data_IF_067604069223
#
_entry.id   IF_067604069223
#
_cell.length_a   1.000
_cell.length_b   1.000
_cell.length_c   1.000
_cell.angle_alpha   90.00
_cell.angle_beta   90.00
_cell.angle_gamma   90.00
#
_symmetry.space_group_name_H-M   'P 1'
#
loop_
_entity.id
_entity.type
_entity.pdbx_description
1 polymer ?
#
# COMPACT_ATOMS: atom_id res chain seq x y z
N UNK A 1 10.97 -18.68 -0.21
CA UNK A 1 9.54 -19.55 -0.38
C UNK A 1 9.93 -20.40 -1.43
N UNK A 2 9.04 -21.53 -0.90
CA UNK A 2 9.03 -22.62 -1.89
C UNK A 2 7.63 -22.36 -3.08
N UNK A 3 7.67 -21.69 -4.34
CA UNK A 3 6.83 -21.29 -5.33
C UNK A 3 5.73 -21.59 -5.42
N UNK A 4 5.76 -22.36 -4.66
CA UNK A 4 4.63 -23.46 -4.41
C UNK A 4 3.28 -22.81 -3.64
N UNK A 5 3.71 -22.10 -2.92
CA UNK A 5 2.11 -21.50 -2.22
C UNK A 5 1.45 -19.93 -2.38
N UNK A 6 2.15 -19.67 -3.67
CA UNK A 6 2.02 -18.19 -4.07
C UNK A 6 0.71 -18.18 -4.83
N UNK A 7 -0.62 -17.27 -4.47
CA UNK A 7 -1.34 -16.91 -5.14
C UNK A 7 -2.33 -17.84 -4.15
N UNK A 8 -1.99 -19.12 -3.45
CA UNK A 8 -3.12 -19.82 -2.48
C UNK A 8 -3.70 -19.51 -1.35
N UNK A 9 -5.19 -20.28 -1.31
CA UNK A 9 -5.71 -20.04 -0.11
C UNK A 9 -4.99 -21.45 0.97
N UNK A 10 -4.47 -21.39 2.06
CA UNK A 10 -4.15 -22.48 2.73
C UNK A 10 -5.39 -22.74 3.37
N UNK A 11 -5.99 -23.89 3.90
CA UNK A 11 -7.31 -24.20 4.60
C UNK A 11 -6.40 -24.39 6.04
N UNK A 12 -6.91 -24.05 7.19
CA UNK A 12 -7.02 -24.31 8.39
C UNK A 12 -6.83 -22.98 9.60
N UNK A 13 -6.44 -23.32 10.63
CA UNK A 13 -6.94 -22.20 11.41
C UNK A 13 -5.25 -21.36 11.88
N UNK A 14 -5.22 -20.14 11.45
CA UNK A 14 -4.94 -19.21 11.35
C UNK A 14 -3.30 -19.01 12.03
N UNK A 15 -3.09 -19.40 13.15
CA UNK A 15 -2.27 -19.31 14.17
C UNK A 15 -1.34 -20.86 13.77
N UNK A 16 -1.75 -21.87 13.39
CA UNK A 16 -1.35 -22.92 13.54
C UNK A 16 -0.64 -23.67 12.16
N UNK A 17 -1.31 -22.77 10.56
CA UNK A 17 -0.75 -23.03 9.46
C UNK A 17 0.38 -21.76 9.79
N UNK A 18 0.41 -20.37 9.79
CA UNK A 18 1.44 -19.73 9.73
C UNK A 18 2.58 -19.97 10.52
N UNK A 19 2.52 -20.76 11.77
CA UNK A 19 3.87 -21.16 12.13
C UNK A 19 4.39 -22.52 11.26
N UNK A 20 3.84 -22.94 10.35
CA UNK A 20 4.21 -24.07 9.12
C UNK A 20 5.02 -23.08 7.82
N UNK A 21 5.02 -22.02 8.13
CA UNK A 21 5.01 -21.17 6.79
C UNK A 21 6.82 -20.13 7.57
N UNK A 22 7.92 -19.90 6.54
CA UNK A 22 8.97 -19.41 6.59
C UNK A 22 8.93 -17.98 7.33
N UNK A 23 9.75 -18.19 8.23
CA UNK A 23 10.18 -16.60 8.49
C UNK A 23 10.52 -15.83 7.07
N UNK A 24 10.13 -14.37 7.72
CA UNK A 24 10.81 -13.26 6.62
C UNK A 24 10.16 -13.50 5.11
N UNK A 25 8.86 -14.06 5.05
CA UNK A 25 8.32 -14.38 3.61
C UNK A 25 7.63 -13.30 3.02
N UNK A 26 6.75 -12.55 3.76
CA UNK A 26 5.17 -11.63 2.98
C UNK A 26 6.26 -10.25 3.22
N UNK A 27 6.14 -9.68 2.17
CA UNK A 27 6.23 -8.15 2.03
C UNK A 27 5.24 -7.06 2.60
N UNK A 28 4.37 -7.67 2.87
CA UNK A 28 2.61 -7.04 3.46
C UNK A 28 1.77 -7.68 4.28
N UNK A 29 1.23 -7.62 5.01
CA UNK A 29 0.40 -8.22 5.59
C UNK A 29 -1.12 -7.53 5.77
N UNK A 30 -2.38 -7.86 5.40
CA UNK A 30 -3.30 -7.23 6.04
C UNK A 30 -4.17 -8.31 7.19
N UNK A 31 -4.55 -7.98 8.00
CA UNK A 31 -5.18 -8.85 9.00
C UNK A 31 -6.75 -8.00 9.37
N UNK A 32 -7.55 -8.44 8.96
CA UNK A 32 -9.17 -8.51 9.81
C UNK A 32 -9.59 -9.32 10.84
N UNK A 33 -8.85 -9.17 12.04
CA UNK A 33 -9.39 -10.47 12.98
C UNK A 33 -10.98 -10.59 13.26
N UNK A 34 -11.22 -11.56 13.98
CA UNK A 34 -12.46 -11.19 14.97
C UNK A 34 -12.70 -9.99 15.45
N UNK A 35 -13.58 -9.00 15.60
CA UNK A 35 -13.85 -8.14 16.32
C UNK A 35 -14.21 -8.63 17.88
N UNK A 36 -14.52 -9.55 18.09
CA UNK A 36 -14.95 -9.89 19.52
C UNK A 36 -16.62 -8.71 19.81
N UNK A 37 -17.32 -9.28 18.76
CA UNK A 37 -18.45 -8.55 19.00
C UNK A 37 -19.34 -8.82 20.40
N UNK A 38 -19.16 -8.17 21.57
CA UNK A 38 -19.80 -8.05 22.71
C UNK A 38 -21.49 -8.30 22.39
N UNK A 39 -22.32 -8.45 21.93
CA UNK A 39 -23.67 -8.19 21.23
C UNK A 39 -24.51 -9.40 22.14
N UNK A 40 -25.65 -8.62 22.67
CA UNK A 40 -26.34 -9.36 23.69
C UNK A 40 -27.71 -8.52 23.08
N UNK A 41 -29.08 -9.79 23.11
CA UNK A 41 -29.85 -9.62 22.96
C UNK A 41 -30.38 -9.13 21.44
N UNK A 42 -31.73 -9.32 20.87
CA UNK A 42 -31.93 -8.85 19.18
C UNK A 42 -32.10 -7.40 19.15
N UNK A 43 -31.37 -6.87 18.42
CA UNK A 43 -31.27 -5.30 17.80
C UNK A 43 -32.67 -5.66 16.53
N UNK A 44 -33.51 -4.74 17.04
CA UNK A 44 -34.88 -4.05 15.81
C UNK A 44 -34.11 -2.86 15.09
N UNK A 45 -34.31 -2.85 13.95
CA UNK A 45 -34.65 -1.67 12.72
C UNK A 45 -35.98 -0.76 13.15
N UNK A 46 -36.48 0.36 13.30
CA UNK A 46 -36.99 1.24 13.41
C UNK A 46 -38.95 0.91 12.58
N UNK A 47 -38.51 0.41 12.19
CA UNK A 47 -39.84 -0.78 11.33
C UNK A 47 -40.24 -2.42 11.73
N UNK A 48 -39.66 -2.51 12.76
CA UNK A 48 -39.51 -3.76 13.75
C UNK A 48 -38.97 -4.97 13.06
N UNK A 49 -38.54 -5.13 11.90
CA UNK A 49 -37.46 -6.03 11.52
C UNK A 49 -36.00 -6.13 12.71
N UNK A 50 -35.77 -7.53 12.59
CA UNK A 50 -34.65 -8.08 12.89
C UNK A 50 -33.24 -7.87 12.18
N UNK A 51 -32.45 -6.99 12.73
CA UNK A 51 -31.38 -6.72 11.93
C UNK A 51 -30.26 -7.81 12.27
N UNK A 52 -29.91 -7.90 10.94
CA UNK A 52 -28.64 -9.07 10.67
C UNK A 52 -27.30 -8.68 11.04
N UNK A 53 -26.75 -8.54 12.26
CA UNK A 53 -25.65 -8.36 12.72
C UNK A 53 -24.35 -9.75 12.07
N UNK A 54 -23.56 -9.42 12.65
CA UNK A 54 -22.62 -10.68 12.92
C UNK A 54 -22.89 -11.18 14.66
N UNK A 55 -22.95 -12.80 13.91
CA UNK A 55 -23.27 -13.36 15.43
C UNK A 55 -22.74 -15.04 14.85
N UNK A 56 -21.80 -15.01 13.96
CA UNK A 56 -20.73 -15.81 13.59
C UNK A 56 -19.97 -16.49 14.85
N UNK A 57 -19.96 -18.05 14.89
CA UNK A 57 -19.15 -18.62 16.23
C UNK A 57 -17.59 -18.23 16.13
N UNK A 58 -16.48 -17.86 15.16
CA UNK A 58 -15.51 -17.18 15.19
C UNK A 58 -15.35 -15.74 15.82
N UNK A 59 -16.33 -15.44 15.77
CA UNK A 59 -16.25 -14.10 16.87
C UNK A 59 -16.65 -14.17 18.41
N UNK A 60 -16.73 -15.34 19.01
CA UNK A 60 -17.50 -15.42 20.09
C UNK A 60 -15.74 -15.76 21.29
N UNK A 61 -16.02 -14.72 22.02
CA UNK A 61 -14.79 -15.32 23.29
C UNK A 61 -15.38 -15.17 24.10
N UNK A 62 -14.61 -15.98 25.51
CA UNK A 62 -15.35 -16.37 26.77
C UNK A 62 -14.59 -14.65 27.66
N UNK A 63 -14.09 -14.07 27.09
CA UNK A 63 -13.13 -13.24 28.39
C UNK A 63 -12.27 -12.15 27.18
N UNK A 64 -12.04 -10.95 27.72
CA UNK A 64 -10.44 -10.05 27.25
C UNK A 64 -9.61 -11.23 26.78
N UNK A 65 -8.68 -11.59 28.13
CA UNK A 65 -8.00 -12.33 28.64
C UNK A 65 -8.27 -13.77 27.52
N UNK A 66 -9.03 -14.17 26.63
CA UNK A 66 -9.06 -15.36 25.74
C UNK A 66 -8.46 -14.89 24.64
N UNK A 67 -9.05 -13.85 24.26
CA UNK A 67 -8.93 -13.07 22.81
C UNK A 67 -7.33 -12.11 22.97
N UNK A 68 -6.75 -11.74 24.14
CA UNK A 68 -5.69 -11.20 23.97
C UNK A 68 -4.50 -12.18 23.80
N UNK A 69 -4.84 -13.13 24.48
CA UNK A 69 -4.19 -14.28 24.31
C UNK A 69 -3.89 -14.82 22.52
N UNK A 70 -5.03 -15.02 22.32
CA UNK A 70 -5.78 -15.49 21.05
C UNK A 70 -4.43 -14.48 20.00
N UNK A 71 -4.80 -13.01 20.35
CA UNK A 71 -4.22 -11.71 19.65
C UNK A 71 -2.55 -11.90 19.73
N UNK A 72 -2.61 -12.06 20.83
CA UNK A 72 -0.58 -11.68 20.95
C UNK A 72 -0.01 -13.10 20.15
N UNK A 73 -0.78 -14.30 20.16
CA UNK A 73 -0.09 -15.65 19.03
C UNK A 73 -0.28 -15.12 17.66
N UNK A 74 -1.03 -15.02 17.10
CA UNK A 74 -1.26 -14.37 15.63
C UNK A 74 0.01 -13.10 15.74
N UNK A 75 -0.27 -12.28 16.09
CA UNK A 75 0.77 -10.74 15.80
C UNK A 75 1.85 -11.55 15.85
N UNK A 76 2.26 -12.44 16.97
CA UNK A 76 3.99 -12.92 16.64
C UNK A 76 4.18 -13.49 15.60
N UNK A 77 3.29 -14.65 15.27
CA UNK A 77 3.03 -15.17 13.91
C UNK A 77 3.86 -14.36 12.57
N UNK A 78 2.71 -13.42 12.66
CA UNK A 78 3.22 -12.28 11.96
C UNK A 78 4.25 -11.41 12.03
N UNK A 79 4.51 -11.17 13.08
CA UNK A 79 5.70 -10.59 12.75
C UNK A 79 6.72 -11.39 12.43
N UNK A 80 6.53 -12.71 12.87
CA UNK A 80 7.69 -13.72 12.53
C UNK A 80 7.87 -13.66 10.92
N UNK A 81 7.04 -14.05 10.29
CA UNK A 81 6.58 -14.23 8.68
C UNK A 81 6.62 -13.21 7.97
N UNK A 82 6.90 -11.76 8.71
CA UNK A 82 6.73 -10.29 7.87
C UNK A 82 8.48 -9.92 7.37
N UNK A 83 8.57 -9.62 5.97
CA UNK A 83 9.89 -9.36 5.73
C UNK A 83 10.47 -8.30 6.72
N UNK A 84 12.05 -7.95 6.31
CA UNK A 84 12.51 -7.10 7.15
C UNK A 84 12.20 -5.17 7.01
N UNK A 85 12.27 -5.40 5.80
CA UNK A 85 11.63 -4.23 5.33
C UNK A 85 9.55 -3.95 4.75
N UNK A 86 9.09 -5.39 5.43
CA UNK A 86 7.55 -5.12 5.51
C UNK A 86 6.89 -4.46 6.31
N UNK A 87 5.79 -4.32 6.02
CA UNK A 87 4.51 -3.90 6.67
C UNK A 87 3.64 -4.35 7.33
N UNK A 88 3.02 -4.24 8.35
CA UNK A 88 1.68 -4.71 8.85
C UNK A 88 0.13 -3.50 8.74
N UNK A 89 -0.76 -3.87 8.25
CA UNK A 89 -2.24 -3.12 8.62
C UNK A 89 -3.20 -4.04 9.53
N UNK A 90 -3.45 -3.84 10.36
CA UNK A 90 -4.59 -3.90 11.48
C UNK A 90 -6.03 -3.46 11.15
N UNK A 91 -7.00 -3.74 10.90
CA UNK A 91 -7.98 -3.54 11.19
C UNK A 91 -9.05 -3.92 12.34
N UNK A 92 -9.84 -2.64 12.52
CA UNK A 92 -10.49 -3.09 13.85
C UNK A 92 -11.71 -2.11 14.06
N UNK A 93 -12.57 -2.12 15.21
CA UNK A 93 -13.09 -1.29 15.57
C UNK A 93 -13.09 -1.22 17.10
N UNK A 94 -14.05 -0.23 17.98
CA UNK A 94 -13.52 -0.21 18.79
C UNK A 94 -13.23 -0.72 19.94
N UNK A 95 -14.25 -1.76 19.72
CA UNK A 95 -14.31 -3.08 20.74
C UNK A 95 -13.18 -3.61 20.76
N UNK A 96 -12.30 -3.59 19.66
CA UNK A 96 -10.49 -4.60 19.70
C UNK A 96 -9.59 -3.68 19.59
N UNK A 97 -9.54 -2.57 18.30
CA UNK A 97 -8.45 -2.04 18.03
C UNK A 97 -7.82 -1.33 19.03
N UNK A 98 -7.86 -0.86 20.08
CA UNK A 98 -6.94 -0.43 21.10
C UNK A 98 -6.21 -1.45 21.74
N UNK A 99 -6.70 -2.54 22.03
CA UNK A 99 -5.59 -3.64 22.30
C UNK A 99 -5.33 -4.32 21.69
N UNK A 100 -5.73 -4.52 19.97
CA UNK A 100 -4.42 -4.83 18.87
C UNK A 100 -3.13 -3.55 19.19
N UNK A 101 -3.82 -2.61 19.14
CA UNK A 101 -2.44 -1.43 19.23
C UNK A 101 -1.62 -1.57 20.12
N UNK A 102 -1.84 -1.82 21.31
CA UNK A 102 -1.25 -1.56 22.44
C UNK A 102 -0.22 -3.28 22.43
N UNK A 103 -0.90 -4.57 21.88
CA UNK A 103 -0.03 -5.94 21.64
C UNK A 103 0.86 -5.13 20.79
N UNK A 104 0.47 -4.51 19.48
CA UNK A 104 1.66 -4.19 18.28
C UNK A 104 2.79 -3.74 19.09
N UNK A 105 2.69 -2.80 19.80
CA UNK A 105 3.74 -1.65 20.25
C UNK A 105 4.53 -2.52 21.36
N UNK A 106 3.77 -3.40 21.84
CA UNK A 106 4.53 -4.19 23.01
C UNK A 106 5.26 -5.44 22.35
N UNK A 107 4.68 -5.53 21.17
CA UNK A 107 5.90 -6.82 20.70
C UNK A 107 6.78 -6.19 19.53
N UNK A 108 7.11 -4.69 19.32
CA UNK A 108 8.44 -4.02 18.65
C UNK A 108 7.34 -3.53 17.19
N UNK A 109 6.15 -3.91 17.25
CA UNK A 109 5.96 -2.73 15.74
C UNK A 109 6.43 -1.47 15.89
N UNK A 110 6.52 -0.80 15.03
CA UNK A 110 6.26 0.86 14.92
C UNK A 110 5.31 1.31 14.18
N UNK A 111 4.52 1.60 15.09
CA UNK A 111 2.87 2.40 14.02
C UNK A 111 4.00 3.28 13.74
N UNK A 112 3.14 3.99 12.18
CA UNK A 112 3.72 4.63 10.98
C UNK A 112 1.97 5.40 11.22
N UNK A 113 1.45 5.22 10.63
CA UNK A 113 -0.44 5.85 11.19
C UNK A 113 -1.12 4.71 11.69
N UNK A 114 -2.35 5.07 12.05
CA UNK A 114 -3.81 5.03 12.06
C UNK A 114 -4.41 5.88 11.14
N UNK A 115 -4.95 5.02 10.64
CA UNK A 115 -6.02 5.46 9.31
C UNK A 115 -7.09 4.97 10.03
N UNK A 116 -8.06 5.92 9.42
CA UNK A 116 -9.76 5.84 9.64
C UNK A 116 -10.13 5.74 7.98
N UNK A 117 -11.40 4.61 8.41
CA UNK A 117 -12.02 4.57 7.48
C UNK A 117 -13.88 5.20 7.79
N UNK A 118 -13.83 5.72 7.25
CA UNK A 118 -15.20 6.88 7.49
C UNK A 118 -15.96 6.03 6.42
N UNK A 119 -17.02 5.79 7.00
CA UNK A 119 -18.13 4.89 5.84
C UNK A 119 -19.11 6.12 5.59
N UNK A 120 -19.28 6.13 4.15
CA UNK A 120 -20.11 7.43 3.85
C UNK A 120 -21.10 6.61 3.56
N UNK A 121 -21.76 5.62 4.15
CA UNK A 121 -23.13 4.92 4.09
C UNK A 121 -23.18 3.53 5.33
N UNK A 122 -22.70 4.32 7.10
CA UNK A 122 -22.83 3.14 7.31
C UNK A 122 -24.37 2.86 8.22
N UNK A 123 -24.29 1.84 8.60
CA UNK A 123 -25.68 1.87 9.70
C UNK A 123 -26.00 2.76 10.39
N UNK A 124 -27.13 2.90 10.47
CA UNK A 124 -27.73 3.98 11.65
C UNK A 124 -27.76 3.27 13.16
N UNK A 125 -27.43 4.15 14.01
CA UNK A 125 -27.89 3.63 15.54
C UNK A 125 -29.36 3.95 15.36
N UNK A 126 -30.14 2.70 15.31
CA UNK A 126 -31.56 2.64 15.45
C UNK A 126 -32.42 2.73 16.70
N UNK A 127 -31.38 2.99 17.86
CA UNK A 127 -32.17 3.18 19.24
C UNK A 127 -31.95 4.64 19.78
N UNK A 128 -31.12 5.68 19.20
CA UNK A 128 -30.70 6.61 19.33
C UNK A 128 -30.00 6.56 20.61
N UNK A 129 -28.89 5.67 21.16
CA UNK A 129 -28.82 5.59 22.96
C UNK A 129 -27.20 6.04 22.59
N UNK A 130 -26.62 5.94 21.42
CA UNK A 130 -25.17 6.01 20.86
C UNK A 130 -24.62 7.06 19.86
N UNK A 131 -23.93 7.77 19.19
CA UNK A 131 -23.10 8.34 18.16
C UNK A 131 -23.34 7.01 16.79
N UNK A 132 -23.54 6.91 15.82
CA UNK A 132 -23.99 6.38 14.68
C UNK A 132 -22.31 5.44 14.76
N UNK A 133 -21.96 4.37 14.73
CA UNK A 133 -20.82 4.21 14.38
C UNK A 133 -20.30 3.81 13.14
N UNK A 134 -20.05 5.03 12.45
CA UNK A 134 -19.77 5.74 10.93
C UNK A 134 -18.26 5.07 10.88
N UNK A 135 -17.09 4.54 11.86
CA UNK A 135 -16.01 4.38 11.18
C UNK A 135 -15.38 2.68 11.64
N UNK A 136 -14.45 2.80 11.39
CA UNK A 136 -13.22 1.64 11.53
C UNK A 136 -11.41 2.16 10.93
N UNK A 137 -10.91 1.89 12.45
CA UNK A 137 -9.57 2.09 12.41
C UNK A 137 -8.67 1.32 11.57
N UNK A 138 -7.48 1.32 11.07
CA UNK A 138 -6.59 0.56 10.95
C UNK A 138 -5.27 1.17 11.40
N UNK A 139 -4.54 0.03 11.92
CA UNK A 139 -3.23 0.48 12.31
C UNK A 139 -2.03 0.05 11.25
N UNK A 140 -2.05 1.06 10.55
CA UNK A 140 -0.27 0.53 9.75
C UNK A 140 0.97 1.05 10.74
N UNK A 141 1.27 0.03 10.84
CA UNK A 141 2.84 -0.52 11.26
C UNK A 141 4.01 -0.98 10.20
N UNK A 142 5.13 -1.11 10.69
CA UNK A 142 6.67 -1.16 9.98
C UNK A 142 6.99 -2.69 11.18
N UNK A 143 7.89 -3.40 10.58
CA UNK A 143 7.95 -4.65 11.89
C UNK A 143 8.82 -4.05 12.89
N UNK A 144 9.75 -2.81 12.86
CA UNK A 144 10.21 -2.35 13.69
C UNK A 144 10.84 -0.90 13.46
N UNK A 145 10.99 -0.03 14.35
CA UNK A 145 11.43 1.39 13.89
C UNK A 145 12.51 1.63 12.95
N UNK A 146 13.74 0.41 13.12
CA UNK A 146 14.65 0.46 11.85
C UNK A 146 14.46 0.30 10.47
N UNK A 147 12.92 -0.10 10.61
CA UNK A 147 12.48 -0.87 9.02
C UNK A 147 12.98 0.63 7.91
N UNK A 148 13.05 -0.15 6.65
CA UNK A 148 13.20 1.25 5.47
C UNK A 148 11.66 0.34 4.89
N UNK A 149 10.85 0.60 4.93
CA UNK A 149 9.63 0.26 4.66
C UNK A 149 8.71 1.00 3.17
N UNK A 150 7.72 0.62 2.41
CA UNK A 150 7.34 0.92 1.00
C UNK A 150 6.64 1.82 1.45
N UNK A 151 6.26 3.30 1.28
CA UNK A 151 5.93 3.94 1.20
C UNK A 151 5.35 4.82 -0.32
N UNK A 152 4.46 4.56 -1.51
CA UNK A 152 4.36 4.70 -2.61
C UNK A 152 3.75 6.09 -2.73
N UNK A 153 4.47 7.19 -1.93
CA UNK A 153 3.93 8.80 -1.72
C UNK A 153 3.24 9.34 -2.92
N UNK A 154 4.04 9.42 -3.92
CA UNK A 154 4.11 9.90 -5.45
C UNK A 154 2.29 9.37 -6.17
N UNK A 155 2.30 8.06 -5.93
CA UNK A 155 0.99 7.37 -6.50
C UNK A 155 0.12 7.59 -5.27
N UNK A 156 0.17 7.59 -4.16
CA UNK A 156 -0.52 7.85 -3.33
C UNK A 156 -1.27 9.84 -3.53
N UNK A 157 -0.03 10.47 -3.85
CA UNK A 157 -0.69 12.07 -4.35
C UNK A 157 -1.54 12.23 -5.47
N UNK A 158 -1.29 11.49 -6.39
CA UNK A 158 -1.99 11.64 -7.49
C UNK A 158 -3.25 10.78 -7.36
N UNK A 159 -2.98 9.90 -7.26
CA UNK A 159 -4.56 9.25 -6.84
C UNK A 159 -5.35 10.18 -6.14
N UNK A 160 -4.65 11.39 -5.43
CA UNK A 160 -5.76 12.15 -4.48
C UNK A 160 -5.72 13.41 -5.11
N UNK A 161 -5.44 13.42 -6.07
CA UNK A 161 -5.81 15.40 -7.38
C UNK A 161 -4.24 15.52 -7.13
N UNK A 162 -3.45 15.15 -6.86
CA UNK A 162 -2.44 15.80 -6.57
C UNK A 162 -1.80 16.35 -5.33
N UNK A 163 -2.86 16.20 -4.38
CA UNK A 163 -2.90 16.31 -2.85
C UNK A 163 -2.24 15.09 -1.91
N UNK A 164 -1.87 15.16 -1.00
CA UNK A 164 -1.20 14.62 -0.22
C UNK A 164 -2.22 13.70 0.84
N UNK A 165 -2.34 12.33 0.57
CA UNK A 165 -3.12 11.94 0.95
C UNK A 165 -3.50 11.70 2.59
N UNK A 166 -4.97 11.61 2.88
CA UNK A 166 -4.73 12.36 4.39
C UNK A 166 -5.20 10.54 5.20
N UNK A 167 -5.04 10.22 6.54
CA UNK A 167 -5.58 9.22 7.48
C UNK A 167 -6.41 9.16 7.63
N UNK A 168 -7.42 10.10 6.63
CA UNK A 168 -8.92 9.69 6.71
C UNK A 168 -9.69 9.22 5.95
N UNK A 169 -9.98 8.35 5.62
CA UNK A 169 -10.76 7.66 4.17
C UNK A 169 -12.08 7.99 3.82
N UNK A 170 -12.83 8.15 3.14
CA UNK A 170 -14.12 8.34 2.96
C UNK A 170 -13.99 7.09 2.18
N UNK A 171 -14.83 5.74 2.56
CA UNK A 171 -15.04 4.52 1.27
C UNK A 171 -16.45 4.37 1.63
N UNK A 172 -17.33 3.63 0.78
CA UNK A 172 -18.58 2.90 1.33
C UNK A 172 -18.29 1.46 1.93
N UNK A 173 -19.01 0.83 2.43
CA UNK A 173 -19.32 -0.25 2.69
C UNK A 173 -19.86 -1.06 1.07
N UNK A 174 -18.99 -2.53 1.33
CA UNK A 174 -19.01 -3.24 0.51
C UNK A 174 -20.65 -4.07 0.08
N UNK A 175 -21.19 -3.34 -0.63
CA UNK A 175 -22.93 -3.23 -1.05
C UNK A 175 -22.74 -3.91 -2.39
N UNK A 176 -24.21 -3.88 -3.02
CA UNK A 176 -24.17 -3.89 -4.44
C UNK A 176 -23.47 -5.34 -5.05
N UNK A 177 -23.26 -5.21 -6.67
CA UNK A 177 -22.64 -6.56 -7.21
C UNK A 177 -21.08 -6.95 -6.34
N UNK A 178 -20.39 -6.23 -5.58
CA UNK A 178 -19.25 -6.35 -4.88
C UNK A 178 -19.53 -7.35 -3.77
N UNK A 179 -20.60 -7.18 -3.21
CA UNK A 179 -20.97 -8.46 -1.81
C UNK A 179 -21.68 -9.70 -2.11
N UNK A 180 -20.46 -10.30 -1.75
CA UNK A 180 -20.46 -11.71 -2.31
C UNK A 180 -22.07 -12.23 -1.37
N UNK A 181 -22.57 -13.04 -2.26
CA UNK A 181 -24.16 -13.70 -2.10
C UNK A 181 -24.02 -15.28 -1.84
N UNK A 182 -24.52 -16.26 -0.89
CA UNK A 182 -25.25 -17.29 -1.10
C UNK A 182 -25.81 -17.64 -2.63
N UNK A 183 -26.29 -19.14 -2.28
CA UNK A 183 -27.25 -19.75 -3.64
C UNK A 183 -28.71 -18.86 -3.21
N UNK A 184 -29.05 -18.55 -1.88
CA UNK A 184 -30.07 -17.94 -0.82
C UNK A 184 -30.77 -16.71 -1.76
N UNK A 185 -29.44 -16.00 -2.08
CA UNK A 185 -29.76 -14.43 -2.47
C UNK A 185 -28.88 -13.61 -0.93
N UNK A 186 -28.52 -14.15 0.32
CA UNK A 186 -28.59 -13.34 1.04
C UNK A 186 -26.66 -13.35 1.29
N UNK A 187 -26.15 -12.67 2.20
CA UNK A 187 -25.10 -11.87 2.03
C UNK A 187 -24.08 -13.30 2.71
N UNK A 188 -23.02 -13.75 2.11
CA UNK A 188 -22.83 -15.15 2.33
C UNK A 188 -21.51 -14.50 3.13
N UNK A 189 -20.72 -13.09 3.57
CA UNK A 189 -20.01 -13.00 4.78
C UNK A 189 -20.33 -11.80 5.45
N UNK A 190 -20.51 -11.88 6.79
CA UNK A 190 -21.20 -10.94 7.50
C UNK A 190 -20.36 -9.23 7.62
N UNK A 191 -18.67 -9.77 7.59
CA UNK A 191 -17.83 -8.56 7.26
C UNK A 191 -16.98 -7.94 6.20
N UNK A 192 -17.66 -8.71 5.29
CA UNK A 192 -16.52 -8.63 4.35
C UNK A 192 -16.30 -7.18 3.89
N UNK A 193 -14.56 -6.64 3.83
CA UNK A 193 -13.86 -5.47 3.47
C UNK A 193 -14.46 -5.01 1.73
N UNK A 194 -14.40 -3.68 1.89
CA UNK A 194 -14.78 -2.88 0.00
C UNK A 194 -13.42 -2.98 -0.04
N UNK A 195 -13.17 -3.65 -1.57
CA UNK A 195 -12.31 -3.70 -2.18
C UNK A 195 -11.08 -2.36 -2.41
N UNK A 196 -12.24 -1.28 -2.62
CA UNK A 196 -11.65 0.09 -2.70
C UNK A 196 -10.58 0.48 -1.42
N UNK A 197 -10.84 -0.30 -0.24
CA UNK A 197 -10.20 -0.22 0.92
C UNK A 197 -8.52 -0.76 1.29
N UNK A 198 -8.77 -2.02 0.09
CA UNK A 198 -7.80 -2.77 0.07
C UNK A 198 -6.99 -2.56 -0.97
N UNK A 199 -7.21 -1.79 -2.26
CA UNK A 199 -6.91 -1.12 -3.12
C UNK A 199 -5.86 -0.26 -2.44
N UNK A 200 -6.36 0.75 -1.67
CA UNK A 200 -5.67 1.78 -1.82
C UNK A 200 -4.76 1.57 -0.30
N UNK A 201 -4.62 0.58 0.40
CA UNK A 201 -3.07 0.35 1.57
C UNK A 201 -3.04 -0.54 0.82
N UNK A 202 -2.98 -1.69 -0.25
CA UNK A 202 -2.19 -2.20 -1.01
C UNK A 202 -1.14 -1.91 -2.03
N UNK A 203 -2.03 -0.45 -2.48
CA UNK A 203 -1.10 0.48 -3.51
C UNK A 203 -0.07 1.66 -2.27
N UNK A 204 -0.66 1.44 -1.51
CA UNK A 204 0.08 2.54 -0.29
C UNK A 204 1.52 1.82 -0.58
N UNK A 205 1.47 0.62 0.26
CA UNK A 205 2.83 -0.09 0.99
C UNK A 205 3.66 -1.44 0.42
N UNK A 206 2.96 -1.41 -1.09
CA UNK A 206 3.38 -2.64 -2.05
C UNK A 206 3.87 -1.90 -3.11
N UNK A 207 5.06 -3.12 -3.85
CA UNK A 207 5.69 -2.65 -5.29
C UNK A 207 4.82 -4.23 -5.90
N UNK A 208 4.84 -3.94 -7.19
CA UNK A 208 4.28 -5.05 -8.34
C UNK A 208 5.19 -6.38 -7.91
N UNK A 209 4.76 -7.54 -7.65
CA UNK A 209 5.08 -8.87 -7.61
C UNK A 209 5.12 -8.90 -6.19
N UNK A 210 5.01 -7.99 -5.02
CA UNK A 210 5.36 -8.08 -3.88
C UNK A 210 4.20 -9.22 -3.09
N UNK A 211 4.62 -10.25 -2.10
CA UNK A 211 3.32 -10.91 -1.58
C UNK A 211 2.84 -10.41 -0.29
N UNK A 212 1.27 -10.13 -0.30
CA UNK A 212 0.34 -9.63 1.03
C UNK A 212 0.02 -11.04 1.24
N UNK A 213 0.03 -10.95 2.50
CA UNK A 213 -0.45 -12.06 3.00
C UNK A 213 -1.80 -11.29 4.09
N UNK A 214 -2.32 -12.98 4.64
CA UNK A 214 -3.76 -12.06 4.77
C UNK A 214 -4.41 -13.72 5.90
N UNK A 215 -3.88 -13.44 7.30
CA UNK A 215 -4.06 -14.63 8.14
C UNK A 215 -5.82 -14.71 8.47
N UNK A 216 -6.82 -14.11 8.07
CA UNK A 216 -8.12 -13.93 8.19
C UNK A 216 -8.74 -14.00 6.70
N UNK A 217 -8.29 -14.70 6.00
CA UNK A 217 -8.73 -14.55 4.45
C UNK A 217 -10.31 -14.41 4.20
N UNK A 218 -11.13 -15.38 4.37
CA UNK A 218 -12.63 -15.24 4.48
C UNK A 218 -13.00 -14.76 3.13
N UNK A 219 -13.64 -14.26 2.74
CA UNK A 219 -14.37 -14.10 0.94
C UNK A 219 -13.14 -13.84 -0.17
N UNK A 220 -11.83 -13.60 0.37
CA UNK A 220 -10.88 -13.59 0.04
C UNK A 220 -10.66 -11.92 -0.54
N UNK A 221 -10.94 -10.78 -0.09
CA UNK A 221 -10.82 -9.67 -0.88
C UNK A 221 -9.59 -9.01 -0.91
N UNK A 222 -8.54 -9.61 -0.17
CA UNK A 222 -7.56 -9.02 0.01
C UNK A 222 -6.55 -9.81 -1.08
N UNK A 223 -6.54 -11.07 -1.79
CA UNK A 223 -6.22 -11.71 -2.75
C UNK A 223 -6.77 -11.61 -3.62
N UNK A 224 -8.08 -11.20 -4.24
CA UNK A 224 -8.47 -10.07 -5.62
C UNK A 224 -8.16 -8.96 -5.59
N UNK A 225 -7.58 -8.49 -4.41
CA UNK A 225 -7.24 -6.99 -4.65
C UNK A 225 -5.84 -6.81 -5.40
N UNK A 226 -5.00 -8.04 -4.47
CA UNK A 226 -3.59 -7.65 -4.33
C UNK A 226 -3.35 -8.66 -6.12
N UNK A 227 -3.89 -9.39 -6.63
CA UNK A 227 -4.15 -9.92 -8.05
C UNK A 227 -4.80 -9.23 -8.70
N UNK A 228 -5.45 -8.26 -8.53
CA UNK A 228 -5.99 -7.22 -9.92
C UNK A 228 -4.79 -6.35 -10.02
N UNK A 229 -4.19 -6.16 -8.85
CA UNK A 229 -2.97 -4.85 -8.42
C UNK A 229 -1.51 -5.28 -9.36
N UNK A 230 -1.39 -7.08 -9.62
CA UNK A 230 -0.41 -7.26 -10.22
C UNK A 230 0.27 -7.75 -9.16
N UNK A 231 -0.02 -7.70 -7.59
CA UNK A 231 0.55 -8.74 -6.31
C UNK A 231 0.36 -10.14 -6.40
N UNK A 232 0.99 -10.73 -5.83
CA UNK A 232 0.74 -12.08 -5.07
C UNK A 232 0.58 -11.88 -4.03
N UNK A 233 -0.79 -12.93 -3.38
CA UNK A 233 -0.92 -12.84 -2.35
C UNK A 233 -0.90 -15.02 -1.63
N UNK A 234 -1.21 -14.77 -0.70
CA UNK A 234 -1.38 -15.94 0.28
C UNK A 234 -2.36 -16.24 1.47
N UNK A 235 -3.46 -16.69 1.23
CA UNK A 235 -4.68 -16.31 2.39
C UNK A 235 -4.91 -17.49 3.38
N UNK A 236 -5.24 -17.06 4.34
CA UNK A 236 -5.45 -18.08 5.70
C UNK A 236 -7.00 -17.81 6.14
N UNK A 237 -7.62 -19.45 5.89
CA UNK A 237 -8.94 -19.32 6.06
C UNK A 237 -9.60 -20.79 6.79
N UNK A 238 -10.34 -20.44 7.40
CA UNK A 238 -10.53 -22.20 8.09
C UNK A 238 -11.91 -22.47 8.01
N UNK A 239 -12.84 -21.62 6.91
CA UNK A 239 -14.50 -21.96 7.05
C UNK A 239 -14.32 -22.05 5.56
N UNK A 240 -14.60 -23.83 5.00
CA UNK A 240 -14.51 -24.15 3.63
C UNK A 240 -15.90 -23.46 2.88
N UNK A 241 -16.63 -22.78 2.92
CA UNK A 241 -17.40 -22.66 2.82
C UNK A 241 -17.22 -20.63 2.04
N UNK A 242 -16.43 -20.33 2.49
CA UNK A 242 -15.45 -18.67 3.09
C UNK A 242 -14.03 -19.06 1.52
N UNK A 243 -13.82 -20.23 1.39
CA UNK A 243 -12.56 -20.60 1.02
C UNK A 243 -13.28 -20.70 -0.26
N UNK A 244 -14.01 -21.53 -0.70
CA UNK A 244 -14.88 -22.18 -2.16
C UNK A 244 -15.27 -20.50 -2.69
N UNK A 245 -15.92 -19.87 -2.11
CA UNK A 245 -16.26 -18.55 -2.65
C UNK A 245 -15.21 -17.91 -3.07
N UNK A 246 -14.19 -17.90 -2.40
CA UNK A 246 -12.86 -17.02 -2.23
C UNK A 246 -12.17 -17.18 -3.72
N UNK A 247 -11.91 -18.24 -3.73
CA UNK A 247 -11.59 -19.13 -5.02
C UNK A 247 -12.38 -19.35 -6.22
N UNK A 248 -13.61 -19.14 -6.32
CA UNK A 248 -14.44 -18.73 -7.43
C UNK A 248 -13.99 -16.98 -8.04
N UNK A 249 -13.82 -16.22 -6.79
CA UNK A 249 -13.79 -14.89 -6.88
C UNK A 249 -12.65 -14.94 -7.49
N UNK A 250 -11.41 -15.35 -7.17
CA UNK A 250 -9.99 -15.10 -7.58
C UNK A 250 -10.15 -15.87 -8.53
N UNK A 251 -10.49 -16.73 -9.66
CA UNK A 251 -10.57 -17.32 -10.74
C UNK A 251 -11.15 -16.37 -11.99
N UNK A 252 -11.97 -15.49 -11.49
CA UNK A 252 -12.49 -14.55 -12.03
C UNK A 252 -11.71 -13.42 -12.09
N UNK A 253 -10.91 -12.99 -11.47
CA UNK A 253 -9.65 -11.57 -11.31
C UNK A 253 -9.22 -11.72 -12.30
N UNK A 254 -8.70 -11.15 -13.06
CA UNK A 254 -7.82 -10.59 -13.87
C UNK A 254 -6.85 -9.33 -13.19
N UNK A 255 -5.65 -9.63 -13.50
CA UNK A 255 -4.50 -8.63 -13.21
C UNK A 255 -4.38 -7.30 -14.38
N UNK A 256 -4.57 -6.39 -13.63
CA UNK A 256 -4.68 -4.73 -14.22
C UNK A 256 -3.21 -4.33 -14.61
N UNK A 257 -2.46 -4.52 -15.82
CA UNK A 257 -1.39 -4.00 -15.78
C UNK A 257 -1.77 -2.59 -16.56
N UNK A 258 -1.55 -1.49 -15.41
CA UNK A 258 -1.54 -0.08 -16.14
C UNK A 258 0.08 0.53 -15.05
N UNK A 259 -0.06 2.03 -15.84
CA UNK A 259 0.82 2.85 -14.69
C UNK A 259 0.98 2.88 -13.34
N UNK A 260 -0.15 2.78 -12.58
CA UNK A 260 -0.37 3.15 -11.19
C UNK A 260 -0.11 1.81 -11.01
N UNK A 261 -0.68 1.05 -11.14
CA UNK A 261 -0.27 -0.58 -10.33
C UNK A 261 1.45 -1.10 -10.71
N UNK A 262 1.92 -0.50 -11.78
CA UNK A 262 3.73 -0.77 -12.09
C UNK A 262 3.84 0.29 -11.24
N UNK A 263 3.86 1.58 -10.83
CA UNK A 263 4.36 2.46 -9.81
C UNK A 263 5.25 3.21 -10.45
N UNK A 264 4.83 3.51 -12.26
CA UNK A 264 5.76 4.05 -12.47
C UNK A 264 6.11 5.92 -11.97
N UNK A 265 5.13 6.37 -11.38
CA UNK A 265 5.54 7.64 -10.93
C UNK A 265 6.78 7.19 -9.76
N UNK A 266 7.15 6.18 -9.33
CA UNK A 266 7.98 6.15 -7.78
C UNK A 266 9.11 5.47 -8.80
N UNK A 267 9.00 5.33 -9.46
CA UNK A 267 10.42 5.22 -10.41
C UNK A 267 11.52 6.44 -10.14
N UNK A 268 12.83 5.87 -9.67
CA UNK A 268 13.63 7.37 -9.27
C UNK A 268 14.34 7.61 -11.32
N UNK A 269 15.02 8.36 -11.10
CA UNK A 269 15.72 8.91 -12.25
C UNK A 269 17.16 7.81 -12.01
N UNK A 270 18.04 7.84 -13.21
CA UNK A 270 19.01 6.59 -12.68
C UNK A 270 19.67 7.78 -12.19
N UNK A 271 20.55 6.82 -11.61
CA UNK A 271 21.87 7.21 -10.76
C UNK A 271 23.06 7.79 -11.83
N UNK A 272 22.98 8.76 -12.79
CA UNK A 272 23.73 8.69 -13.56
C UNK A 272 24.59 11.02 -13.03
N UNK A 273 26.09 10.56 -13.46
CA UNK A 273 26.64 12.49 -12.79
C UNK A 273 26.68 12.76 -14.51
N UNK A 274 26.80 14.00 -14.19
CA UNK A 274 27.21 15.06 -15.42
C UNK A 274 28.88 14.75 -15.59
N UNK A 275 29.19 14.28 -14.39
CA UNK A 275 30.56 13.53 -15.55
C UNK A 275 31.03 12.50 -15.99
N UNK A 276 29.95 11.68 -15.83
CA UNK A 276 29.65 10.25 -16.79
C UNK A 276 29.51 10.39 -17.72
N UNK A 277 28.13 11.45 -17.92
CA UNK A 277 27.40 11.63 -19.23
C UNK A 277 28.77 12.43 -19.90
N UNK A 278 29.34 13.01 -19.57
CA UNK A 278 30.48 13.68 -20.15
C UNK A 278 31.34 12.63 -20.84
N UNK A 279 31.73 11.61 -19.81
CA UNK A 279 33.12 10.21 -19.98
C UNK A 279 32.34 10.09 -21.61
N UNK A 280 30.91 9.34 -21.56
CA UNK A 280 30.43 8.35 -21.73
C UNK A 280 29.73 9.22 -23.42
N UNK A 281 30.07 10.73 -23.36
CA UNK A 281 29.88 11.27 -24.77
C UNK A 281 28.38 11.52 -25.14
N UNK A 282 27.74 11.56 -23.96
CA UNK A 282 26.19 12.04 -24.19
C UNK A 282 25.99 13.23 -23.92
N UNK A 283 27.02 14.03 -23.12
CA UNK A 283 27.51 15.45 -23.03
C UNK A 283 29.25 15.96 -23.64
N UNK A 284 28.64 17.50 -23.95
CA UNK A 284 29.99 17.74 -24.85
C UNK A 284 30.46 18.99 -24.00
N UNK A 285 32.08 18.77 -23.24
CA UNK A 285 32.56 20.10 -22.64
C UNK A 285 32.27 21.74 -23.71
N UNK A 286 32.09 22.01 -22.85
CA UNK A 286 31.43 23.96 -23.50
C UNK A 286 30.25 23.57 -24.25
N UNK A 287 29.17 22.21 -24.12
CA UNK A 287 28.06 22.42 -24.38
C UNK A 287 26.90 23.28 -23.99
N UNK A 288 26.09 24.01 -24.41
CA UNK A 288 25.51 24.72 -23.66
C UNK A 288 24.06 23.84 -23.70
N UNK A 289 23.55 24.79 -22.10
CA UNK A 289 22.40 24.47 -21.00
C UNK A 289 21.15 25.25 -21.44
N UNK A 290 20.32 25.26 -21.48
CA UNK A 290 19.29 25.77 -21.47
C UNK A 290 17.68 26.35 -20.76
N UNK A 291 16.88 27.31 -20.95
CA UNK A 291 15.80 27.07 -20.21
C UNK A 291 14.71 26.54 -20.54
N UNK A 292 13.75 25.69 -20.21
CA UNK A 292 12.53 25.90 -21.29
C UNK A 292 11.95 26.36 -21.92
N UNK A 293 12.30 27.54 -22.29
CA UNK A 293 12.34 28.76 -23.66
C UNK A 293 13.28 28.59 -24.51
N UNK A 294 13.77 27.53 -24.30
CA UNK A 294 15.34 27.87 -25.28
C UNK A 294 15.98 29.21 -25.29
N UNK A 295 16.31 29.69 -23.72
CA UNK A 295 17.24 30.75 -23.95
C UNK A 295 18.60 30.12 -22.97
N UNK A 296 19.49 30.25 -23.64
CA UNK A 296 20.97 29.66 -23.01
C UNK A 296 21.38 30.03 -21.62
N UNK A 297 21.71 29.30 -20.91
CA UNK A 297 21.58 29.65 -19.53
C UNK A 297 22.87 29.49 -18.98
N UNK A 298 23.74 28.34 -19.31
CA UNK A 298 25.43 28.34 -18.85
C UNK A 298 25.72 27.20 -19.43
N UNK A 299 27.14 26.72 -19.98
CA UNK A 299 27.55 25.98 -20.32
C UNK A 299 28.40 24.80 -19.50
N UNK A 300 28.46 23.08 -19.84
CA UNK A 300 29.22 22.12 -19.08
C UNK A 300 30.60 22.31 -19.22
N UNK A 301 31.28 22.06 -18.09
CA UNK A 301 32.60 22.53 -17.71
C UNK A 301 33.23 20.69 -17.95
N UNK A 302 34.39 20.35 -17.96
CA UNK A 302 34.97 19.07 -18.11
C UNK A 302 34.70 18.13 -16.27
N UNK A 303 34.72 18.71 -15.29
CA UNK A 303 34.29 18.46 -13.95
C UNK A 303 33.17 17.63 -14.06
N UNK A 304 32.19 17.85 -14.82
CA UNK A 304 31.17 18.33 -14.58
C UNK A 304 29.45 19.02 -13.77
N UNK A 305 30.77 20.34 -13.53
CA UNK A 305 29.68 21.44 -13.19
C UNK A 305 29.47 22.33 -14.03
N UNK A 306 28.74 23.07 -14.08
CA UNK A 306 28.54 24.54 -15.41
C UNK A 306 28.80 25.48 -14.90
N UNK A 307 29.06 26.73 -16.12
CA UNK A 307 29.45 28.29 -16.38
C UNK A 307 28.59 28.81 -16.61
N UNK A 308 28.03 29.75 -16.18
CA UNK A 308 27.20 31.19 -16.95
C UNK A 308 28.44 32.42 -16.73
N UNK A 309 29.65 31.59 -17.36
CA UNK A 309 30.80 33.01 -17.47
C UNK A 309 31.27 34.02 -16.17
N UNK A 310 30.14 33.82 -15.24
CA UNK A 310 30.55 34.66 -13.65
C UNK A 310 30.83 33.69 -12.27
N UNK A 311 30.12 32.55 -12.65
CA UNK A 311 30.35 31.40 -11.26
C UNK A 311 30.64 29.92 -11.97
N UNK A 312 31.03 28.98 -11.53
CA UNK A 312 31.11 27.79 -11.39
C UNK A 312 30.59 27.08 -10.69
N UNK A 313 29.49 26.60 -10.38
CA UNK A 313 28.68 25.98 -10.04
C UNK A 313 28.10 24.15 -10.49
N UNK A 314 27.70 23.48 -9.48
CA UNK A 314 26.89 21.89 -9.85
C UNK A 314 25.81 22.48 -10.70
N UNK A 315 25.13 22.00 -11.09
CA UNK A 315 23.46 22.10 -11.66
C UNK A 315 22.99 22.68 -11.04
N UNK A 316 22.85 21.93 -9.91
CA UNK A 316 22.13 22.05 -8.44
C UNK A 316 21.72 23.41 -8.31
N UNK A 317 23.02 24.16 -7.60
CA UNK A 317 23.51 25.11 -7.63
C UNK A 317 23.34 26.36 -8.68
N UNK A 318 23.64 26.20 -9.80
CA UNK A 318 23.31 26.86 -11.08
C UNK A 318 21.68 27.16 -11.09
N UNK A 319 21.06 25.95 -11.45
CA UNK A 319 19.12 26.12 -11.20
C UNK A 319 19.11 27.23 -10.11
N UNK A 320 19.51 27.08 -9.09
CA UNK A 320 19.29 27.66 -7.91
C UNK A 320 19.54 29.12 -8.24
N UNK A 321 20.80 29.34 -8.53
CA UNK A 321 20.82 30.91 -8.53
C UNK A 321 19.68 31.78 -10.28
N UNK A 322 20.00 30.90 -10.74
CA UNK A 322 19.16 31.71 -11.87
C UNK A 322 17.54 31.60 -11.52
N UNK A 323 16.88 30.62 -10.39
CA UNK A 323 15.72 30.61 -10.15
C UNK A 323 15.27 31.50 -8.77
N UNK A 324 16.45 32.17 -8.25
CA UNK A 324 17.04 32.92 -6.76
C UNK A 324 16.53 31.99 -6.25
N UNK A 325 16.76 30.78 -5.55
CA UNK A 325 16.48 29.90 -3.96
C UNK A 325 17.59 29.85 -3.72
N UNK A 326 17.82 28.97 -3.01
CA UNK A 326 18.66 28.12 -2.31
C UNK A 326 19.23 26.97 -2.65
N UNK A 327 18.32 25.93 -3.02
CA UNK A 327 18.40 24.79 -3.72
C UNK A 327 17.52 24.22 -4.94
N UNK A 328 17.63 24.11 -5.98
CA UNK A 328 17.23 23.21 -6.76
C UNK A 328 17.42 22.00 -7.74
N UNK A 329 17.06 21.11 -8.00
CA UNK A 329 16.92 20.23 -9.04
C UNK A 329 17.33 20.73 -10.27
N UNK A 330 18.35 20.69 -10.42
CA UNK A 330 19.20 20.55 -12.27
C UNK A 330 19.04 20.20 -12.98
N UNK A 331 18.97 18.75 -12.61
CA UNK A 331 18.33 17.86 -13.87
C UNK A 331 16.39 18.42 -13.91
N UNK A 332 15.79 18.60 -13.66
CA UNK A 332 14.40 19.28 -14.32
C UNK A 332 14.30 20.79 -14.49
N UNK A 333 15.55 21.56 -14.30
CA UNK A 333 15.45 22.80 -14.95
C UNK A 333 16.20 23.26 -15.90
N UNK A 334 17.10 22.28 -16.48
CA UNK A 334 17.64 22.38 -17.94
C UNK A 334 17.59 22.04 -19.09
N UNK A 335 17.32 22.31 -20.04
CA UNK A 335 17.08 21.37 -21.21
C UNK A 335 18.91 21.32 -22.04
N UNK A 336 18.66 20.84 -23.11
CA UNK A 336 20.27 20.19 -24.33
C UNK A 336 19.55 19.80 -25.41
N UNK A 337 20.22 20.18 -26.25
CA UNK A 337 20.36 20.00 -27.55
C UNK A 337 21.47 18.49 -27.63
N UNK A 338 20.64 17.11 -27.95
CA UNK A 338 21.09 15.89 -28.01
C UNK A 338 20.84 15.29 -29.45
N UNK A 339 21.27 15.68 -30.10
CA UNK A 339 21.50 14.12 -31.42
C UNK A 339 20.25 15.32 -32.59
N UNK A 340 19.94 16.44 -32.36
CA UNK A 340 19.45 17.37 -33.07
C UNK A 340 18.19 18.01 -31.96
N UNK A 341 17.75 17.06 -31.42
CA UNK A 341 16.58 16.86 -30.10
C UNK A 341 16.27 18.30 -29.18
N UNK A 342 15.48 18.99 -29.16
CA UNK A 342 15.54 19.60 -27.43
C UNK A 342 14.58 18.99 -26.74
N UNK A 343 15.62 18.40 -25.60
CA UNK A 343 15.21 17.76 -24.17
C UNK A 343 15.86 18.07 -23.04
N UNK A 344 14.57 18.18 -22.17
CA UNK A 344 15.16 17.55 -20.91
C UNK A 344 16.50 17.09 -20.46
N UNK A 345 17.08 18.07 -19.65
CA UNK A 345 18.44 17.37 -18.98
C UNK A 345 18.57 16.22 -18.39
N UNK A 346 17.75 15.81 -17.97
CA UNK A 346 17.11 14.90 -17.09
C UNK A 346 17.24 13.43 -17.94
N UNK A 347 16.37 13.70 -19.14
CA UNK A 347 16.29 12.61 -20.07
C UNK A 347 17.39 11.83 -21.00
N UNK A 348 18.40 12.66 -20.71
CA UNK A 348 20.10 12.00 -20.71
C UNK A 348 20.20 10.66 -19.71
N UNK A 349 19.80 11.03 -18.64
CA UNK A 349 20.15 9.72 -17.59
C UNK A 349 19.17 8.65 -18.23
N UNK A 350 17.84 8.63 -18.49
CA UNK A 350 17.64 7.44 -19.24
C UNK A 350 17.45 6.91 -20.54
N UNK A 351 17.97 7.97 -21.25
CA UNK A 351 18.71 7.41 -22.60
C UNK A 351 19.83 6.71 -22.21
N UNK A 352 21.26 7.13 -21.77
CA UNK A 352 22.43 7.01 -21.18
C UNK A 352 21.96 5.08 -20.24
N UNK A 353 20.83 5.12 -19.63
CA UNK A 353 20.59 4.03 -18.74
C UNK A 353 19.97 2.79 -20.19
N UNK A 354 19.24 3.30 -21.15
CA UNK A 354 18.42 2.50 -22.22
C UNK A 354 20.00 2.06 -23.13
N UNK A 355 20.80 2.65 -23.48
CA UNK A 355 22.17 1.63 -24.41
C UNK A 355 22.85 1.19 -23.73
N UNK A 356 22.98 1.38 -21.99
CA UNK A 356 24.24 0.93 -21.42
C UNK A 356 23.09 -0.28 -20.39
N UNK A 357 21.68 -0.58 -20.47
CA UNK A 357 21.34 -2.20 -20.56
C UNK A 357 21.55 -3.04 -21.17
N UNK A 358 21.45 -2.80 -22.08
CA UNK A 358 21.63 -4.28 -23.43
C UNK A 358 22.71 -4.54 -23.78
N UNK A 359 23.86 -4.05 -22.90
CA UNK A 359 25.09 -5.18 -23.01
C UNK A 359 25.37 -5.99 -21.45
#
# INVERSE_FOLDING_TARGET
>A
MKKNILNTIISGDSVEEMKKLPNESFDFIFADPPYFMQTEGELLRVGGQKFSGVDDDWDKFNSFKEYDDFSIKWLNECKRILKKDGTICVIGSFQNIYRLGYFMQNLDFWILNDIIWHKSNPVPNFAGTRFCNAHETMIWASKSKKTKFTFNYKTMKHLNNNKQEKSVWEIPLCTGNERLKDATGKKLHSTQKPEALLEKIILASTKPNDIVFDPFFGTGTTGAVAKKLGRNFVGIEREQKYIEAAQKRLDEVEAELNDINQLTLEKKPPKVSMQELIHKGYLKIKQELFSKNKESQCFVLENGHVSDDEDKLSIHKMSAKKLNKINHNGWDYFYVYYKGEFIPLNDLRFIYESDNCNE
#
